data_IF_576717493345
#
_entry.id   IF_576717493345
#
_cell.length_a   1.000
_cell.length_b   1.000
_cell.length_c   1.000
_cell.angle_alpha   90.00
_cell.angle_beta   90.00
_cell.angle_gamma   90.00
#
_symmetry.space_group_name_H-M   'P 1'
#
loop_
_entity.id
_entity.type
_entity.pdbx_description
1 polymer ?
#
# COMPACT_ATOMS: atom_id res chain seq x y z
N UNK A 1 -13.02 25.19 -11.99
CA UNK A 1 -12.29 24.92 -10.88
C UNK A 1 -10.92 24.70 -10.74
N UNK A 2 -9.85 25.13 -10.34
CA UNK A 2 -8.56 25.16 -10.05
C UNK A 2 -8.58 23.49 -9.48
N UNK A 3 -7.53 22.88 -9.54
CA UNK A 3 -7.35 21.30 -9.70
C UNK A 3 -7.08 21.34 -7.91
N UNK A 4 -8.65 20.96 -6.89
CA UNK A 4 -8.38 20.68 -5.83
C UNK A 4 -7.82 19.59 -4.84
N UNK A 5 -6.30 19.52 -4.49
CA UNK A 5 -5.50 19.19 -3.58
C UNK A 5 -4.98 17.56 -4.39
N UNK A 6 -3.75 18.16 -5.03
CA UNK A 6 -2.62 17.27 -5.11
C UNK A 6 -2.61 15.59 -5.00
N UNK A 7 -2.12 14.73 -5.88
CA UNK A 7 -2.76 13.47 -5.75
C UNK A 7 -1.58 13.06 -4.25
N UNK A 8 -1.54 13.32 -3.39
CA UNK A 8 -0.37 12.85 -2.25
C UNK A 8 -1.16 13.18 -0.90
N UNK A 9 0.06 13.00 0.28
CA UNK A 9 -0.54 12.96 1.78
C UNK A 9 -1.20 13.80 1.92
N UNK A 10 -2.43 13.96 2.71
CA UNK A 10 -2.84 15.47 3.50
C UNK A 10 -2.75 15.28 4.43
N UNK A 11 -2.37 16.42 5.39
CA UNK A 11 -2.82 16.02 7.05
C UNK A 11 -3.94 17.24 7.44
N UNK A 12 -4.79 17.55 6.22
CA UNK A 12 -6.04 17.97 6.89
C UNK A 12 -7.19 17.05 6.79
N UNK A 13 -7.18 16.17 5.78
CA UNK A 13 -7.67 14.75 6.03
C UNK A 13 -7.19 13.47 6.15
N UNK A 14 -6.32 13.92 6.32
CA UNK A 14 -5.28 12.05 6.96
C UNK A 14 -5.47 11.44 5.22
N UNK A 15 -6.20 10.22 5.76
CA UNK A 15 -6.16 9.33 4.89
C UNK A 15 -7.79 9.32 3.77
N UNK A 16 -8.02 10.49 4.11
CA UNK A 16 -9.70 11.07 3.58
C UNK A 16 -10.89 10.25 4.10
N UNK A 17 -11.80 10.48 3.89
CA UNK A 17 -13.29 10.03 4.84
C UNK A 17 -13.50 8.73 4.64
N UNK A 18 -13.85 8.41 6.15
CA UNK A 18 -14.40 7.12 6.37
C UNK A 18 -15.37 6.53 4.83
N UNK A 19 -15.20 5.51 4.39
CA UNK A 19 -16.15 5.06 3.89
C UNK A 19 -16.57 3.59 4.39
N UNK A 20 -17.53 2.98 5.43
CA UNK A 20 -17.76 1.85 6.03
C UNK A 20 -18.07 0.49 5.07
N UNK A 21 -19.31 0.93 4.19
CA UNK A 21 -19.65 0.40 3.39
C UNK A 21 -18.67 -0.30 2.61
N UNK A 22 -17.56 0.43 2.04
CA UNK A 22 -16.15 -0.13 1.11
C UNK A 22 -15.48 -0.75 2.07
N UNK A 23 -15.39 -0.82 3.18
CA UNK A 23 -14.72 -1.07 3.93
C UNK A 23 -15.44 -2.45 4.66
N UNK A 24 -16.30 -2.64 4.48
CA UNK A 24 -16.67 -4.24 5.10
C UNK A 24 -16.95 -4.90 3.64
N UNK A 25 -17.28 -4.43 2.50
CA UNK A 25 -17.17 -5.19 1.42
C UNK A 25 -16.16 -5.94 1.06
N UNK A 26 -14.88 -5.26 1.62
CA UNK A 26 -13.73 -6.28 1.42
C UNK A 26 -13.66 -7.69 2.18
N UNK A 27 -14.37 -7.70 3.20
CA UNK A 27 -14.98 -9.01 3.99
C UNK A 27 -15.48 -10.11 2.88
N UNK A 28 -16.27 -9.66 2.01
CA UNK A 28 -17.29 -10.52 1.05
C UNK A 28 -16.14 -11.85 0.19
N UNK A 29 -16.00 -13.12 0.32
CA UNK A 29 -15.14 -14.23 0.31
C UNK A 29 -15.19 -13.66 -1.47
N UNK A 30 -15.78 -13.29 -2.02
CA UNK A 30 -16.33 -13.09 -3.70
C UNK A 30 -15.92 -11.98 -4.50
N UNK A 31 -15.76 -10.80 -3.55
CA UNK A 31 -15.61 -9.82 -4.33
C UNK A 31 -13.46 -9.48 -4.97
N UNK A 32 -13.98 -9.56 -6.50
CA UNK A 32 -12.88 -9.94 -7.25
C UNK A 32 -11.94 -8.55 -6.91
N UNK A 33 -12.93 -7.42 -6.29
CA UNK A 33 -12.29 -5.73 -6.52
C UNK A 33 -11.95 -5.36 -5.22
N UNK A 34 -11.70 -6.06 -4.30
CA UNK A 34 -10.86 -5.75 -2.97
C UNK A 34 -10.40 -6.90 -2.10
N UNK A 35 -9.78 -6.64 -0.88
CA UNK A 35 -9.18 -7.39 -0.18
C UNK A 35 -8.27 -7.02 1.21
N UNK A 36 -7.65 -7.84 2.01
CA UNK A 36 -7.53 -7.77 3.19
C UNK A 36 -6.55 -8.89 3.38
N UNK A 37 -5.42 -8.59 4.51
CA UNK A 37 -4.55 -9.79 4.74
C UNK A 37 -4.29 -9.09 5.87
N UNK A 38 -2.75 -10.26 6.42
CA UNK A 38 -1.95 -10.32 7.48
C UNK A 38 -0.49 -10.99 7.04
N UNK A 39 0.15 -10.24 7.66
CA UNK A 39 1.66 -10.73 7.32
C UNK A 39 2.50 -10.54 8.89
N UNK A 40 3.79 -10.75 8.63
CA UNK A 40 4.88 -10.78 9.41
C UNK A 40 5.97 -10.17 8.86
N UNK A 41 7.08 -9.18 9.27
CA UNK A 41 8.21 -9.07 8.97
C UNK A 41 9.07 -9.90 9.88
N UNK A 42 9.97 -10.74 10.04
CA UNK A 42 10.85 -11.29 11.19
C UNK A 42 12.23 -11.07 10.36
N UNK A 43 12.46 -10.53 11.95
CA UNK A 43 13.97 -9.94 12.06
C UNK A 43 14.84 -11.33 11.48
N UNK A 44 14.85 -12.35 11.93
CA UNK A 44 16.03 -13.63 11.52
C UNK A 44 16.38 -13.72 10.46
N UNK A 45 15.04 -13.76 9.18
CA UNK A 45 15.00 -14.18 8.04
C UNK A 45 15.16 -12.89 7.29
N UNK A 46 14.79 -11.54 7.61
CA UNK A 46 14.87 -10.13 6.95
C UNK A 46 13.97 -10.24 5.59
N UNK A 47 13.22 -11.27 5.52
CA UNK A 47 12.43 -11.53 4.07
C UNK A 47 11.20 -10.72 3.91
N UNK A 48 11.50 -10.40 2.46
CA UNK A 48 10.42 -9.58 2.33
C UNK A 48 8.99 -10.12 2.59
N UNK A 49 7.71 -9.51 3.05
CA UNK A 49 6.21 -10.48 2.85
C UNK A 49 6.33 -9.98 1.37
N UNK A 50 5.12 -10.56 0.62
CA UNK A 50 4.84 -10.79 -0.80
C UNK A 50 3.33 -11.30 -0.86
N UNK A 51 2.40 -10.39 -1.69
CA UNK A 51 1.52 -10.97 -2.35
C UNK A 51 1.19 -10.49 -4.10
N UNK A 52 0.30 -11.40 -4.72
CA UNK A 52 0.18 -11.03 -5.70
C UNK A 52 -1.35 -10.87 -5.81
N UNK A 53 -1.84 -9.52 -6.28
CA UNK A 53 -3.02 -9.16 -6.62
C UNK A 53 -3.22 -9.16 -8.11
N UNK A 54 -4.77 -10.25 -8.47
CA UNK A 54 -4.52 -10.31 -9.73
C UNK A 54 -5.80 -8.94 -10.18
N UNK A 55 -5.78 -8.36 -11.31
CA UNK A 55 -6.41 -7.15 -11.79
C UNK A 55 -7.41 -7.54 -12.35
N UNK A 56 -9.09 -7.73 -11.61
CA UNK A 56 -10.08 -7.95 -12.55
C UNK A 56 -10.40 -7.27 -13.89
N UNK A 57 -10.60 -8.04 -14.90
CA UNK A 57 -11.89 -7.60 -16.05
C UNK A 57 -12.36 -6.59 -15.28
N UNK A 58 -12.37 -5.39 -15.82
CA UNK A 58 -13.34 -4.72 -15.99
C UNK A 58 -13.60 -3.67 -17.62
N UNK A 59 -14.82 -3.44 -17.98
CA UNK A 59 -14.64 -2.48 -19.09
C UNK A 59 -14.25 -0.90 -18.58
N UNK A 60 -13.90 -0.71 -17.87
CA UNK A 60 -13.88 1.16 -17.13
C UNK A 60 -12.15 0.85 -16.45
N UNK A 61 -11.75 2.04 -16.79
CA UNK A 61 -10.27 2.11 -16.36
C UNK A 61 -10.32 1.78 -14.78
N UNK A 62 -9.27 1.24 -13.92
CA UNK A 62 -9.36 0.64 -12.47
C UNK A 62 -8.20 1.33 -11.54
N UNK A 63 -8.46 1.82 -10.42
CA UNK A 63 -7.51 2.54 -9.89
C UNK A 63 -7.01 1.66 -8.85
N UNK A 64 -5.93 1.06 -8.84
CA UNK A 64 -5.37 0.30 -7.39
C UNK A 64 -5.39 1.20 -6.31
N UNK A 65 -6.02 0.96 -4.87
CA UNK A 65 -5.19 1.35 -3.76
C UNK A 65 -5.05 0.48 -2.93
N UNK A 66 -4.18 0.49 -2.70
CA UNK A 66 -2.82 -0.29 -1.48
C UNK A 66 -3.07 0.24 0.01
N UNK A 67 -3.53 0.16 1.04
CA UNK A 67 -2.99 0.74 2.03
C UNK A 67 -1.86 -0.77 3.04
N UNK A 68 -0.97 -0.26 3.76
CA UNK A 68 -0.21 -1.25 4.67
C UNK A 68 -0.39 -0.69 6.14
N UNK A 69 -0.19 -1.17 6.84
CA UNK A 69 -0.33 -0.81 8.52
C UNK A 69 0.57 -1.83 9.35
N UNK A 70 1.07 -1.24 9.89
CA UNK A 70 1.69 -1.84 11.39
C UNK A 70 1.92 -1.26 12.34
N UNK A 71 1.48 -2.41 13.73
CA UNK A 71 1.34 -1.79 14.74
C UNK A 71 3.64 -1.40 15.51
N UNK A 72 3.52 0.00 15.58
CA UNK A 72 4.64 -0.10 16.25
C UNK A 72 5.11 0.29 17.49
N UNK A 73 5.79 0.01 17.88
CA UNK A 73 6.57 -0.21 19.48
C UNK A 73 6.55 1.89 19.67
N UNK A 74 5.41 1.60 21.03
CA UNK A 74 5.38 3.09 21.35
C UNK A 74 6.73 4.07 21.77
N UNK A 75 6.52 5.23 21.09
CA UNK A 75 7.63 6.30 21.20
C UNK A 75 7.45 7.40 20.51
N UNK A 76 8.60 8.16 20.42
CA UNK A 76 8.03 9.85 19.98
C UNK A 76 8.68 9.72 18.52
N UNK A 77 9.02 8.51 17.73
CA UNK A 77 9.42 8.53 16.18
C UNK A 77 9.06 7.37 15.96
N UNK A 78 9.28 6.75 14.82
CA UNK A 78 8.92 5.14 14.20
C UNK A 78 10.25 4.42 14.58
N UNK A 79 9.54 3.28 15.83
CA UNK A 79 10.93 2.14 16.08
C UNK A 79 11.36 1.60 14.57
N UNK A 80 10.07 0.36 14.39
CA UNK A 80 10.46 -0.21 13.08
C UNK A 80 9.95 0.51 12.11
N UNK A 81 11.06 0.47 10.62
CA UNK A 81 10.39 1.26 9.67
C UNK A 81 10.48 -0.03 7.93
N UNK A 82 8.91 -0.12 7.98
CA UNK A 82 8.43 -0.68 6.89
C UNK A 82 7.89 -0.12 5.49
N UNK A 83 8.62 -0.19 4.33
CA UNK A 83 8.43 -0.09 3.16
C UNK A 83 7.13 -0.76 2.40
N UNK A 84 6.14 -0.06 1.68
CA UNK A 84 5.31 -0.75 1.08
C UNK A 84 5.64 -0.38 -0.51
N UNK A 85 5.59 -1.08 -1.31
CA UNK A 85 6.12 -1.13 -2.91
C UNK A 85 5.37 -1.69 -3.52
N UNK A 86 4.96 -1.03 -4.55
CA UNK A 86 4.00 -1.93 -5.36
C UNK A 86 4.03 -1.88 -6.88
N UNK A 87 4.66 -3.40 -7.64
CA UNK A 87 4.95 -3.29 -8.82
C UNK A 87 4.04 -3.85 -9.72
N UNK A 88 4.10 -3.10 -11.13
CA UNK A 88 3.37 -3.21 -11.97
C UNK A 88 3.51 -3.27 -13.20
N UNK A 89 3.89 -4.11 -14.18
CA UNK A 89 4.54 -4.35 -15.50
C UNK A 89 6.01 -4.50 -15.00
N UNK A 90 6.80 -3.20 -15.69
CA UNK A 90 8.18 -2.75 -15.15
C UNK A 90 8.30 -1.32 -14.36
N UNK A 91 7.58 -1.04 -13.31
CA UNK A 91 7.79 0.30 -12.81
C UNK A 91 7.24 -0.36 -11.35
N UNK A 92 7.48 0.45 -10.40
CA UNK A 92 7.33 0.40 -8.55
C UNK A 92 6.90 1.58 -8.39
N UNK A 93 5.96 1.45 -7.64
CA UNK A 93 5.63 2.78 -6.66
C UNK A 93 5.86 2.84 -4.94
N UNK A 94 6.15 3.61 -4.29
CA UNK A 94 6.64 3.92 -3.24
C UNK A 94 5.73 4.32 -2.12
N UNK A 95 5.32 3.54 -1.10
CA UNK A 95 4.13 4.55 -0.45
C UNK A 95 4.27 5.88 0.12
N UNK A 96 3.73 6.58 0.19
CA UNK A 96 3.24 7.73 0.56
C UNK A 96 4.31 8.14 -0.78
N UNK A 97 4.82 8.48 -1.52
CA UNK A 97 5.25 9.04 -2.09
C UNK A 97 4.65 9.35 -3.68
N UNK A 98 2.71 9.53 -3.63
CA UNK A 98 1.87 9.79 -4.40
C UNK A 98 2.30 8.96 -6.15
N UNK A 99 2.59 10.24 -6.74
CA UNK A 99 2.24 8.86 -8.15
C UNK A 99 2.92 9.06 -9.18
N UNK A 100 4.25 9.18 -7.94
CA UNK A 100 5.98 8.91 -8.60
C UNK A 100 6.16 7.62 -9.21
N UNK A 101 6.47 7.10 -10.13
CA UNK A 101 7.31 5.90 -10.83
C UNK A 101 8.42 5.92 -10.60
N UNK A 102 8.77 4.33 -9.97
CA UNK A 102 10.50 4.32 -10.26
C UNK A 102 10.87 3.13 -10.71
N UNK A 103 11.84 2.66 -11.55
CA UNK A 103 12.56 1.54 -11.52
C UNK A 103 12.62 0.53 -10.81
N UNK A 104 12.22 -0.37 -11.23
CA UNK A 104 12.27 -1.64 -10.36
C UNK A 104 13.41 -2.01 -9.28
N UNK A 105 13.42 -2.16 -7.66
CA UNK A 105 14.62 -2.10 -7.33
C UNK A 105 15.01 -0.78 -6.94
N UNK A 106 14.67 0.02 -6.91
CA UNK A 106 14.91 1.33 -6.24
C UNK A 106 14.99 1.25 -4.87
N UNK A 107 16.14 1.87 -4.37
CA UNK A 107 16.02 2.12 -3.05
C UNK A 107 15.85 3.30 -2.58
N UNK A 108 15.05 4.30 -2.96
CA UNK A 108 14.16 5.49 -2.21
C UNK A 108 13.85 6.29 -3.25
N UNK A 109 13.18 7.44 -3.22
CA UNK A 109 12.56 7.97 -1.23
C UNK A 109 11.52 6.67 -1.14
N UNK A 110 11.44 6.56 0.08
CA UNK A 110 10.67 5.86 0.97
C UNK A 110 9.56 6.39 2.17
N UNK A 111 8.79 6.59 2.58
CA UNK A 111 8.52 7.03 4.05
C UNK A 111 9.34 6.51 4.84
N UNK A 112 9.60 7.55 6.02
CA UNK A 112 10.63 7.22 7.28
C UNK A 112 9.45 7.71 8.50
N UNK A 113 8.42 8.62 8.77
CA UNK A 113 7.76 8.97 9.53
C UNK A 113 6.40 8.04 9.69
N UNK A 114 6.21 7.67 8.85
CA UNK A 114 4.10 6.77 8.98
C UNK A 114 4.57 4.85 9.19
N UNK A 115 3.67 4.81 10.44
CA UNK A 115 3.43 3.34 10.23
C UNK A 115 2.04 2.85 9.77
N UNK A 116 1.73 3.92 8.77
CA UNK A 116 0.60 3.30 7.78
C UNK A 116 1.28 4.37 6.38
N UNK A 117 1.10 3.26 5.08
CA UNK A 117 1.62 3.66 3.90
C UNK A 117 1.26 3.17 2.99
N UNK A 118 0.55 4.14 1.85
CA UNK A 118 -0.55 4.47 0.61
C UNK A 118 0.03 4.12 -0.77
N UNK A 119 -0.53 3.31 -1.31
CA UNK A 119 -0.01 3.53 -3.06
C UNK A 119 -1.20 3.15 -3.84
N UNK A 120 -1.45 4.82 -4.26
CA UNK A 120 -2.72 4.93 -5.68
C UNK A 120 -1.84 4.49 -6.73
N UNK A 121 -2.37 3.95 -7.63
CA UNK A 121 -2.02 3.14 -8.76
C UNK A 121 -3.27 3.31 -10.14
N UNK A 122 -2.92 4.92 -10.12
CA UNK A 122 -4.29 5.45 -11.59
C UNK A 122 -4.08 4.35 -12.75
N UNK A 123 -5.40 4.43 -13.34
CA UNK A 123 -5.61 3.25 -14.75
C UNK A 123 -4.21 2.47 -14.77
N UNK A 124 -4.40 1.23 -14.01
CA UNK A 124 -3.36 -0.05 -13.93
C UNK A 124 -3.70 -1.18 -15.09
N UNK A 125 -2.83 -1.36 -16.21
CA UNK A 125 -3.04 -2.20 -16.96
C UNK A 125 -2.68 -3.33 -17.14
N UNK A 126 -1.68 -3.81 -15.82
CA UNK A 126 -1.41 -4.86 -16.08
C UNK A 126 -2.22 -6.02 -15.57
N UNK A 127 -2.25 -7.47 -15.87
CA UNK A 127 -2.65 -8.94 -15.25
C UNK A 127 -2.57 -9.00 -13.57
N UNK A 128 -1.62 -8.53 -13.27
CA UNK A 128 -1.54 -8.73 -11.46
C UNK A 128 -0.40 -7.10 -11.31
N UNK A 129 -0.41 -6.86 -9.81
CA UNK A 129 0.07 -5.84 -8.99
C UNK A 129 0.89 -6.93 -7.75
N UNK A 130 1.95 -6.31 -8.07
CA UNK A 130 3.12 -7.70 -6.97
C UNK A 130 3.07 -6.35 -5.61
N UNK A 131 2.66 -6.64 -4.39
CA UNK A 131 2.81 -5.84 -3.48
C UNK A 131 3.63 -6.40 -2.36
N UNK A 132 4.85 -5.87 -2.17
CA UNK A 132 5.95 -5.94 -1.41
C UNK A 132 5.93 -5.08 -0.33
N UNK A 133 6.50 -5.97 1.00
CA UNK A 133 6.48 -4.93 2.52
C UNK A 133 7.78 -5.62 3.07
N UNK A 134 8.81 -4.83 2.99
CA UNK A 134 10.15 -4.86 3.22
C UNK A 134 10.66 -3.62 4.45
N UNK A 135 11.47 -4.63 5.27
CA UNK A 135 12.06 -3.50 6.15
C UNK A 135 13.17 -2.20 5.87
N UNK A 136 13.12 -1.07 6.77
CA UNK A 136 14.53 -0.60 6.22
C UNK A 136 15.20 -0.90 7.80
N UNK A 137 14.91 -1.01 8.88
CA UNK A 137 14.96 -1.11 10.28
C UNK A 137 13.75 -1.56 10.78
N UNK A 138 14.30 -2.54 11.78
CA UNK A 138 13.33 -2.88 13.06
C UNK A 138 14.05 -3.15 13.84
N UNK A 139 13.57 -2.67 15.42
CA UNK A 139 13.55 -2.95 16.42
C UNK A 139 12.83 -4.00 17.38
N UNK A 140 12.16 -4.56 16.75
CA UNK A 140 11.47 -5.77 17.46
C UNK A 140 11.88 -7.03 15.96
N UNK A 141 11.78 -8.19 16.95
CA UNK A 141 12.35 -9.51 16.15
C UNK A 141 11.36 -9.87 15.12
N UNK A 142 9.98 -9.36 15.52
CA UNK A 142 8.71 -9.78 15.31
C UNK A 142 7.80 -8.52 14.81
N UNK A 143 7.54 -7.63 13.65
CA UNK A 143 6.51 -6.78 13.25
C UNK A 143 5.49 -7.43 12.56
N UNK A 144 4.54 -7.67 13.19
CA UNK A 144 3.23 -7.83 12.67
C UNK A 144 2.41 -6.71 11.77
N UNK A 145 2.11 -6.99 10.40
CA UNK A 145 1.33 -5.85 9.77
C UNK A 145 0.21 -6.43 8.86
N UNK A 146 -0.40 -5.68 8.84
CA UNK A 146 -1.88 -5.86 8.08
C UNK A 146 -2.28 -4.71 6.63
N UNK A 147 -2.41 -5.25 5.64
CA UNK A 147 -2.63 -4.45 4.46
C UNK A 147 -4.40 -5.01 4.08
N UNK A 148 -4.90 -3.94 3.14
CA UNK A 148 -5.92 -3.88 2.44
C UNK A 148 -6.02 -3.04 1.34
N UNK A 149 -6.35 -3.66 0.11
CA UNK A 149 -6.59 -2.83 -1.49
C UNK A 149 -7.89 -3.44 -1.92
N UNK A 150 -7.91 -2.21 -2.98
CA UNK A 150 -9.36 -1.97 -3.64
C UNK A 150 -9.18 -1.52 -5.36
N UNK A 151 -9.67 -2.13 -6.36
CA UNK A 151 -9.73 -1.56 -7.16
C UNK A 151 -11.20 -0.55 -7.36
N UNK A 152 -10.65 1.07 -7.67
CA UNK A 152 -11.81 1.95 -7.80
C UNK A 152 -11.96 1.99 -9.46
N UNK A 153 -13.49 2.01 -9.43
CA UNK A 153 -13.63 2.11 -11.53
C UNK A 153 -13.61 3.93 -11.68
N UNK A 154 -13.42 4.29 -12.24
CA UNK A 154 -13.50 5.64 -13.16
C UNK A 154 -15.00 5.58 -13.92
#
# INVERSE_FOLDING_TARGET
MPDEFGEGPNPHSGFGRVNVANSIAMVEPSDPFSGYGVGVIDEETEEPFIIQILVPSSSHSLTLKVTMVYADLPGAALSNDLNLIVVVGDKERHGNQGNQDFPIGAIGPFDRSNNVEQVMWPQITGESAKVIVKHYRLLSTRVPLAYAWRFLEE
#
